data_IF_438800856666
#
_entry.id   IF_438800856666
#
_cell.length_a   1.000
_cell.length_b   1.000
_cell.length_c   1.000
_cell.angle_alpha   90.00
_cell.angle_beta   90.00
_cell.angle_gamma   90.00
#
_symmetry.space_group_name_H-M   'P 1'
#
loop_
_entity.id
_entity.type
_entity.pdbx_description
1 polymer ?
#
# COMPACT_ATOMS: atom_id res chain seq x y z
N UNK A 1 5.74 15.90 13.38
CA UNK A 1 5.81 14.33 13.73
C UNK A 1 7.57 14.68 13.67
N UNK A 2 8.44 14.40 13.75
CA UNK A 2 9.48 14.59 13.59
C UNK A 2 10.19 14.82 15.70
N UNK A 3 10.17 16.13 15.56
CA UNK A 3 9.78 16.88 16.86
C UNK A 3 9.08 16.62 17.68
N UNK A 4 8.28 15.52 17.29
CA UNK A 4 7.53 14.90 18.38
C UNK A 4 7.43 13.30 18.89
N UNK A 5 8.44 13.12 18.01
CA UNK A 5 9.20 11.87 18.05
C UNK A 5 7.97 10.62 17.58
N UNK A 6 7.29 10.82 16.58
CA UNK A 6 5.95 10.24 15.66
C UNK A 6 6.51 9.48 14.95
N UNK A 7 7.65 8.38 15.26
CA UNK A 7 8.14 7.91 13.66
C UNK A 7 9.10 6.91 14.45
N UNK A 8 9.30 5.69 14.28
CA UNK A 8 9.86 4.60 14.29
C UNK A 8 10.26 3.73 13.39
N UNK A 9 10.90 3.91 12.67
CA UNK A 9 11.34 3.63 11.20
C UNK A 9 12.81 2.54 11.44
N UNK A 10 13.82 2.47 11.84
CA UNK A 10 14.70 1.36 12.11
C UNK A 10 13.83 -0.50 12.51
N UNK A 11 14.31 -1.00 11.61
CA UNK A 11 14.65 -2.27 11.91
C UNK A 11 15.49 -2.64 13.41
N UNK A 12 14.89 -3.59 14.03
CA UNK A 12 15.27 -4.34 15.17
C UNK A 12 14.76 -5.59 15.42
N UNK A 13 15.70 -6.46 16.12
CA UNK A 13 15.35 -7.91 16.60
C UNK A 13 14.16 -7.44 17.87
N UNK A 14 12.94 -8.84 17.37
CA UNK A 14 11.61 -8.52 18.30
C UNK A 14 10.99 -7.69 17.68
N UNK A 15 10.58 -6.35 17.01
CA UNK A 15 9.93 -5.36 16.35
C UNK A 15 8.81 -6.20 15.16
N UNK A 16 7.72 -6.11 15.11
CA UNK A 16 6.68 -6.46 14.40
C UNK A 16 7.11 -6.31 13.16
N UNK A 17 6.72 -7.02 11.92
CA UNK A 17 7.00 -7.17 10.48
C UNK A 17 6.03 -5.85 10.08
N UNK A 18 6.29 -5.37 8.69
CA UNK A 18 5.38 -4.42 7.65
C UNK A 18 5.68 -3.12 8.48
N UNK A 19 4.72 -2.36 7.71
CA UNK A 19 4.28 -0.25 8.02
C UNK A 19 3.48 -0.14 8.16
N UNK A 20 3.09 0.51 8.86
CA UNK A 20 1.25 1.02 9.40
C UNK A 20 1.51 2.74 9.36
N UNK A 21 0.57 3.72 9.25
CA UNK A 21 0.11 4.80 9.66
C UNK A 21 -0.71 4.50 10.72
N UNK A 22 -0.45 5.01 12.14
CA UNK A 22 -1.52 5.24 13.35
C UNK A 22 -2.03 6.70 13.43
N UNK A 23 -3.78 6.86 12.70
CA UNK A 23 -3.89 8.66 13.48
C UNK A 23 -3.98 8.84 15.12
N UNK A 24 -3.90 9.59 15.67
CA UNK A 24 -3.88 10.05 16.71
C UNK A 24 -4.96 10.90 17.01
N UNK A 25 -6.26 11.09 17.80
CA UNK A 25 -7.27 11.96 17.01
C UNK A 25 -6.90 12.86 18.29
N UNK A 26 -6.63 12.56 19.62
CA UNK A 26 -6.00 13.54 20.38
C UNK A 26 -5.05 14.94 20.06
N UNK A 27 -3.94 14.32 19.70
CA UNK A 27 -3.03 14.96 18.90
C UNK A 27 -3.10 15.72 17.60
N UNK A 28 -3.93 15.06 16.74
CA UNK A 28 -3.94 15.43 15.11
C UNK A 28 -2.20 14.91 14.71
N UNK A 29 -1.79 14.83 15.35
CA UNK A 29 0.04 14.33 14.64
C UNK A 29 -0.47 12.73 14.62
N UNK A 30 -0.20 11.61 13.52
CA UNK A 30 -0.23 10.54 13.24
C UNK A 30 1.25 9.81 14.06
N UNK A 31 1.34 8.95 13.81
CA UNK A 31 2.69 7.68 14.12
C UNK A 31 2.90 7.00 13.15
N UNK A 32 4.24 7.14 12.32
CA UNK A 32 4.27 6.14 11.26
C UNK A 32 5.45 5.06 12.24
N UNK A 33 5.24 3.80 11.81
CA UNK A 33 5.72 2.63 12.05
C UNK A 33 6.30 1.88 10.63
N UNK A 34 7.41 1.50 11.01
CA UNK A 34 8.29 0.70 9.50
C UNK A 34 9.38 0.04 9.79
N UNK A 35 10.01 -0.34 8.52
CA UNK A 35 10.82 -1.68 9.42
C UNK A 35 12.11 -1.41 7.90
N UNK A 36 12.77 -0.05 8.30
CA UNK A 36 13.91 0.06 7.26
C UNK A 36 15.25 -0.58 6.91
N UNK A 37 15.39 -0.89 6.11
CA UNK A 37 16.78 -1.86 5.42
C UNK A 37 17.82 -1.43 5.05
N UNK A 38 17.56 -0.27 4.34
CA UNK A 38 18.49 0.73 3.61
C UNK A 38 18.21 0.38 1.81
N UNK A 39 16.70 -0.18 1.57
CA UNK A 39 16.57 -0.44 0.04
C UNK A 39 15.07 0.38 -0.45
N UNK A 40 15.27 0.34 -1.82
CA UNK A 40 14.25 1.48 -2.23
C UNK A 40 12.96 0.81 -1.95
N UNK A 41 12.75 0.00 -1.20
CA UNK A 41 11.29 -0.38 -0.96
C UNK A 41 11.27 0.13 0.49
N UNK A 42 12.07 0.37 1.05
CA UNK A 42 11.91 1.62 2.72
C UNK A 42 11.38 2.78 2.59
N UNK A 43 12.23 3.37 1.02
CA UNK A 43 11.40 5.12 0.60
C UNK A 43 10.24 4.77 0.19
N UNK A 44 9.98 3.90 -0.43
CA UNK A 44 8.55 3.80 -0.83
C UNK A 44 7.31 3.34 0.22
N UNK A 45 8.02 2.95 1.33
CA UNK A 45 7.10 2.55 1.80
C UNK A 45 6.63 3.74 3.12
N UNK A 46 8.37 4.44 3.42
CA UNK A 46 7.94 5.89 4.18
C UNK A 46 7.50 6.97 3.72
N UNK A 47 7.01 6.79 2.45
CA UNK A 47 6.12 8.19 1.27
C UNK A 47 4.82 7.29 1.54
N UNK A 48 4.42 6.07 0.98
CA UNK A 48 3.14 5.47 1.76
C UNK A 48 2.45 6.00 2.42
N UNK A 49 3.51 5.22 4.07
CA UNK A 49 2.93 6.24 5.41
C UNK A 49 2.88 7.63 5.69
N UNK A 50 3.48 8.87 4.63
CA UNK A 50 3.87 9.84 4.85
C UNK A 50 1.89 10.15 4.25
N UNK A 51 1.63 9.64 3.07
CA UNK A 51 0.35 9.75 2.21
C UNK A 51 -0.83 9.90 3.30
N UNK A 52 -0.47 8.70 4.20
CA UNK A 52 -1.17 8.29 4.96
C UNK A 52 -1.29 9.81 6.46
N UNK A 53 -0.73 9.77 6.63
CA UNK A 53 0.30 10.94 7.77
C UNK A 53 -0.65 12.34 7.37
N UNK A 54 -0.51 12.91 5.67
CA UNK A 54 -1.17 13.88 4.94
C UNK A 54 -2.50 13.54 5.91
N UNK A 55 -2.80 12.50 5.11
CA UNK A 55 -4.61 12.43 5.43
C UNK A 55 -5.23 12.71 6.52
N UNK A 56 -4.15 12.03 7.60
CA UNK A 56 -4.79 12.61 9.16
C UNK A 56 -4.28 13.79 9.45
N UNK A 57 -3.55 14.43 8.81
CA UNK A 57 -3.62 16.06 8.98
C UNK A 57 -4.37 16.53 8.50
N UNK A 58 -4.79 16.51 7.29
CA UNK A 58 -5.94 17.35 6.76
C UNK A 58 -7.02 16.98 7.28
N UNK A 59 -7.66 15.87 7.31
CA UNK A 59 -9.00 15.38 8.41
C UNK A 59 -8.97 15.73 9.72
N UNK A 60 -7.76 16.17 10.51
CA UNK A 60 -8.06 16.37 11.88
C UNK A 60 -8.82 16.96 12.06
N UNK A 61 -9.04 18.56 11.80
CA UNK A 61 -9.58 19.36 11.59
C UNK A 61 -11.41 19.48 11.66
N UNK A 62 -11.71 18.23 11.09
CA UNK A 62 -13.10 17.73 11.27
C UNK A 62 -13.96 17.45 12.42
N UNK A 63 -14.95 18.20 12.84
CA UNK A 63 -15.49 18.42 14.56
C UNK A 63 -16.11 17.05 14.84
N UNK A 64 -16.34 15.73 14.20
CA UNK A 64 -17.22 14.34 14.75
C UNK A 64 -15.52 13.46 14.06
N UNK A 65 -15.08 12.69 15.42
CA UNK A 65 -14.30 11.50 15.02
C UNK A 65 -14.49 10.57 14.23
N UNK A 66 -15.86 10.65 13.64
CA UNK A 66 -16.74 9.84 12.79
C UNK A 66 -16.18 10.08 11.01
N UNK A 67 -16.05 11.19 11.15
CA UNK A 67 -15.91 12.06 9.83
C UNK A 67 -14.21 12.08 9.74
N UNK A 68 -12.91 11.31 10.79
CA UNK A 68 -11.86 11.42 10.69
C UNK A 68 -11.63 9.85 10.39
N UNK A 69 -12.75 9.05 10.51
CA UNK A 69 -12.53 7.72 10.11
C UNK A 69 -13.28 7.17 8.41
N UNK A 70 -11.77 7.60 7.50
CA UNK A 70 -12.22 7.59 5.92
C UNK A 70 -12.29 6.02 5.51
N UNK A 71 -12.63 5.93 4.82
CA UNK A 71 -12.75 4.38 4.18
C UNK A 71 -11.56 4.08 3.45
N UNK A 72 -11.05 2.63 3.78
CA UNK A 72 -9.72 2.26 3.32
C UNK A 72 -9.38 2.55 1.80
N UNK A 73 -10.16 2.29 0.47
CA UNK A 73 -9.83 2.89 -0.45
C UNK A 73 -9.47 4.36 -0.43
N UNK A 74 -9.60 4.81 0.32
CA UNK A 74 -9.33 6.68 0.09
C UNK A 74 -8.13 6.90 1.02
N UNK A 75 -7.85 5.90 1.85
CA UNK A 75 -6.86 5.90 2.55
C UNK A 75 -5.17 5.46 1.96
N UNK A 76 -5.58 4.06 1.17
CA UNK A 76 -4.95 3.68 -0.10
C UNK A 76 -4.43 4.79 -0.61
N UNK A 77 -5.36 5.44 -1.55
CA UNK A 77 -5.55 6.75 -2.61
C UNK A 77 -4.78 7.70 -2.47
N UNK A 78 -4.80 8.27 -0.95
CA UNK A 78 -3.90 8.91 -0.34
C UNK A 78 -2.17 8.33 -0.04
N UNK A 79 -1.63 7.37 0.49
CA UNK A 79 -0.31 6.82 0.34
C UNK A 79 0.23 6.54 -0.68
N UNK A 80 -0.56 5.66 -1.80
CA UNK A 80 -0.01 5.29 -3.42
C UNK A 80 -0.11 6.54 -4.16
N UNK A 81 -0.69 7.63 -4.00
CA UNK A 81 -0.97 8.95 -4.73
C UNK A 81 0.75 9.55 -4.53
N UNK A 82 1.02 9.49 -2.98
CA UNK A 82 2.56 10.23 -2.60
C UNK A 82 3.42 9.22 -2.90
N UNK A 83 3.48 7.88 -3.20
CA UNK A 83 4.76 6.51 -3.38
C UNK A 83 5.35 7.72 -5.31
N UNK A 84 3.51 8.44 -5.51
CA UNK A 84 3.99 8.28 -6.98
C UNK A 84 4.38 10.03 -7.41
N UNK A 85 3.89 10.85 -6.51
CA UNK A 85 3.89 12.37 -6.98
C UNK A 85 5.58 12.32 -6.15
N UNK A 86 6.09 12.07 -5.06
CA UNK A 86 7.62 12.31 -4.59
C UNK A 86 8.19 11.40 -5.13
N UNK A 87 8.42 10.48 -6.64
CA UNK A 87 9.21 10.19 -7.31
C UNK A 87 10.38 11.54 -8.05
N UNK A 88 9.58 12.39 -8.43
CA UNK A 88 10.71 13.68 -8.79
C UNK A 88 11.71 13.92 -7.66
N UNK A 89 10.71 14.11 -6.72
CA UNK A 89 12.22 14.38 -5.50
C UNK A 89 12.96 13.43 -5.07
N UNK A 90 13.03 11.72 -5.62
CA UNK A 90 13.93 11.00 -4.84
C UNK A 90 15.10 11.29 -5.37
N UNK A 91 15.84 12.30 -6.09
CA UNK A 91 17.43 12.54 -6.01
C UNK A 91 17.96 13.12 -4.64
N UNK A 92 17.14 13.50 -3.48
CA UNK A 92 17.32 13.77 -2.00
C UNK A 92 17.90 12.44 -1.54
N UNK A 93 17.48 11.23 -1.96
CA UNK A 93 18.13 9.98 -1.84
C UNK A 93 19.58 9.49 -2.65
N UNK A 94 18.67 9.36 -3.77
CA UNK A 94 19.60 8.99 -4.88
C UNK A 94 20.54 9.72 -5.29
N UNK A 95 21.91 10.02 -5.30
CA UNK A 95 22.90 10.95 -5.79
C UNK A 95 23.68 10.78 -7.05
N UNK A 96 23.54 9.32 -7.30
CA UNK A 96 23.56 8.85 -8.42
C UNK A 96 22.62 8.99 -9.53
N UNK A 97 22.15 9.46 -10.94
CA UNK A 97 21.23 9.71 -11.75
C UNK A 97 20.82 8.56 -12.25
N UNK A 98 21.44 7.76 -12.14
CA UNK A 98 21.57 5.97 -12.88
C UNK A 98 20.57 5.65 -11.92
N UNK A 99 21.08 5.40 -10.77
CA UNK A 99 20.64 4.74 -9.92
C UNK A 99 18.63 5.16 -9.25
N UNK A 100 18.96 6.52 -9.18
CA UNK A 100 17.81 7.30 -9.30
C UNK A 100 16.47 6.96 -10.45
N UNK A 101 17.14 6.61 -11.61
CA UNK A 101 16.40 5.95 -12.71
C UNK A 101 16.00 4.82 -12.22
N UNK A 102 16.71 4.07 -12.30
CA UNK A 102 16.72 2.82 -11.84
C UNK A 102 15.31 2.39 -10.87
N UNK A 103 15.74 3.26 -9.65
CA UNK A 103 14.73 3.16 -8.67
C UNK A 103 13.30 3.69 -9.15
N UNK A 104 12.95 5.05 -10.15
CA UNK A 104 12.04 5.31 -10.59
C UNK A 104 11.12 4.19 -11.70
N UNK A 105 12.04 3.54 -12.14
CA UNK A 105 11.67 2.22 -12.82
C UNK A 105 10.99 1.05 -12.30
N UNK A 106 11.91 0.83 -11.54
CA UNK A 106 10.92 0.24 -10.80
C UNK A 106 9.94 -0.18 -10.00
N UNK A 107 9.65 1.34 -9.62
CA UNK A 107 8.15 1.71 -8.98
C UNK A 107 7.10 1.60 -9.94
N UNK A 108 7.53 2.25 -10.88
CA UNK A 108 6.40 1.92 -12.24
C UNK A 108 6.06 0.48 -12.49
N UNK A 109 7.06 -0.64 -12.80
CA UNK A 109 7.06 -1.74 -12.54
C UNK A 109 6.09 -2.29 -11.37
N UNK A 110 6.63 -2.37 -10.52
CA UNK A 110 6.01 -2.51 -9.02
C UNK A 110 4.49 -1.81 -9.05
N UNK A 111 4.16 -0.82 -9.48
CA UNK A 111 2.79 -0.33 -9.97
C UNK A 111 1.90 -1.20 -10.50
N UNK A 112 2.27 -1.41 -11.76
CA UNK A 112 1.59 -2.17 -12.65
C UNK A 112 1.52 -4.13 -11.83
N UNK A 113 3.02 -4.71 -11.84
CA UNK A 113 2.74 -5.83 -11.30
C UNK A 113 2.17 -6.35 -10.02
N UNK A 114 1.97 -5.00 -9.33
CA UNK A 114 0.96 -5.57 -7.95
C UNK A 114 -0.87 -5.33 -8.42
N UNK A 115 -1.00 -5.31 -9.48
CA UNK A 115 -2.20 -5.52 -9.55
C UNK A 115 -2.88 -6.94 -9.85
N UNK A 116 -2.06 -8.01 -10.83
CA UNK A 116 -2.75 -9.63 -10.92
C UNK A 116 -2.15 -10.09 -9.42
N UNK A 117 -1.61 -9.51 -7.91
CA UNK A 117 -1.25 -9.94 -7.47
C UNK A 117 -2.54 -9.99 -6.34
N UNK A 118 -3.17 -8.36 -6.06
CA UNK A 118 -3.84 -7.94 -6.03
C UNK A 118 -5.46 -8.90 -5.64
N UNK A 119 -5.36 -9.09 -7.25
CA UNK A 119 -6.91 -9.89 -7.50
C UNK A 119 -6.87 -11.35 -6.80
N UNK A 120 -5.26 -11.58 -7.30
CA UNK A 120 -5.16 -13.45 -7.13
C UNK A 120 -5.95 -13.51 -5.22
N UNK A 121 -5.14 -12.24 -4.68
CA UNK A 121 -5.06 -12.55 -3.25
C UNK A 121 -6.87 -12.25 -3.11
N UNK A 122 -7.52 -11.12 -3.50
CA UNK A 122 -8.83 -11.50 -3.38
C UNK A 122 -10.24 -12.29 -3.77
N UNK A 123 -9.38 -12.82 -5.21
CA UNK A 123 -10.32 -14.06 -6.02
C UNK A 123 -10.05 -15.44 -4.68
N UNK A 124 -8.58 -15.52 -4.12
CA UNK A 124 -8.50 -16.61 -3.62
C UNK A 124 -9.20 -16.31 -1.89
N UNK A 125 -9.59 -15.11 -1.14
CA UNK A 125 -10.47 -14.79 -0.15
C UNK A 125 -11.75 -15.26 -0.34
N UNK A 126 -12.24 -14.75 -1.58
CA UNK A 126 -13.66 -14.71 -2.11
C UNK A 126 -13.97 -16.25 -1.65
N UNK A 127 -13.12 -17.05 -2.69
CA UNK A 127 -13.02 -18.70 -2.36
C UNK A 127 -13.03 -19.26 -1.00
N UNK A 128 -12.87 -18.53 0.12
CA UNK A 128 -12.38 -18.73 1.29
C UNK A 128 -13.40 -18.71 1.86
N UNK A 129 -14.25 -18.01 1.84
CA UNK A 129 -15.24 -17.62 2.52
C UNK A 129 -16.49 -18.03 2.04
N UNK A 130 -16.45 -18.16 0.72
CA UNK A 130 -17.61 -18.68 -0.16
C UNK A 130 -18.00 -20.40 -0.02
N UNK A 131 -16.49 -20.90 0.58
CA UNK A 131 -16.21 -22.46 0.69
C UNK A 131 -16.03 -23.22 2.05
N UNK A 132 -16.93 -22.50 2.97
CA UNK A 132 -16.63 -23.16 4.61
C UNK A 132 -16.54 -24.55 4.37
N UNK A 133 -15.78 -24.90 5.92
CA UNK A 133 -15.50 -26.07 5.95
C UNK A 133 -14.49 -26.95 5.02
N UNK A 134 -13.76 -25.80 3.96
CA UNK A 134 -11.88 -26.39 3.41
C UNK A 134 -11.53 -27.08 4.13
N UNK A 135 -10.51 -28.11 3.68
CA UNK A 135 -9.45 -28.43 4.29
C UNK A 135 -8.22 -27.89 3.55
N UNK A 136 -6.82 -28.11 4.16
CA UNK A 136 -5.68 -27.62 4.25
C UNK A 136 -5.76 -28.38 2.47
N UNK A 137 -5.86 -29.01 1.87
CA UNK A 137 -5.20 -29.55 0.84
C UNK A 137 -6.53 -28.89 -0.27
N UNK A 138 -7.86 -28.78 0.36
CA UNK A 138 -8.76 -27.66 -0.73
C UNK A 138 -7.86 -26.54 -1.32
N UNK A 139 -7.67 -25.42 0.13
CA UNK A 139 -7.25 -24.48 0.42
C UNK A 139 -5.99 -24.10 -0.81
N UNK A 140 -5.32 -25.18 -1.01
CA UNK A 140 -3.80 -25.39 -1.30
C UNK A 140 -3.94 -25.08 -2.98
N UNK A 141 -5.45 -26.31 -3.31
CA UNK A 141 -5.59 -26.48 -5.07
C UNK A 141 -6.35 -25.68 -5.65
N UNK A 142 -7.33 -24.79 -4.52
CA UNK A 142 -7.66 -23.58 -5.25
C UNK A 142 -6.66 -22.77 -5.31
N UNK A 143 -5.87 -22.31 -4.08
CA UNK A 143 -4.75 -21.28 -4.28
C UNK A 143 -4.36 -21.54 -5.83
N UNK A 144 -3.56 -22.59 -6.25
CA UNK A 144 -2.42 -23.03 -7.47
C UNK A 144 -3.87 -22.67 -8.89
N UNK A 145 -5.04 -22.91 -8.56
CA UNK A 145 -6.00 -22.83 -9.64
C UNK A 145 -5.83 -21.28 -9.98
N UNK A 146 -6.09 -20.69 -9.10
CA UNK A 146 -6.27 -19.01 -8.54
C UNK A 146 -4.91 -18.86 -9.73
N UNK A 147 -3.88 -18.65 -8.71
CA UNK A 147 -2.36 -17.86 -8.88
C UNK A 147 -2.28 -18.69 -10.21
N UNK A 148 -2.26 -19.97 -11.01
CA UNK A 148 -2.36 -19.88 -12.58
C UNK A 148 -3.06 -19.29 -13.64
N UNK A 149 -4.73 -18.37 -13.05
CA UNK A 149 -5.38 -17.88 -13.63
C UNK A 149 -4.31 -16.37 -14.14
N UNK A 150 -3.90 -15.86 -13.06
CA UNK A 150 -3.11 -14.43 -12.60
C UNK A 150 -1.56 -14.92 -13.13
N UNK A 151 -1.04 -15.68 -13.64
CA UNK A 151 0.36 -15.48 -14.16
C UNK A 151 1.11 -16.26 -15.25
N UNK A 152 1.46 -15.90 -15.94
CA UNK A 152 1.83 -16.14 -17.62
C UNK A 152 2.42 -17.11 -17.28
N UNK A 153 2.59 -18.37 -16.78
CA UNK A 153 3.30 -19.49 -16.70
C UNK A 153 5.08 -19.14 -16.62
N UNK A 154 5.59 -18.60 -17.43
CA UNK A 154 7.27 -18.20 -17.39
C UNK A 154 8.34 -18.66 -16.29
N UNK A 155 7.40 -18.21 -15.26
CA UNK A 155 8.38 -18.50 -14.35
C UNK A 155 8.47 -19.81 -13.92
N UNK A 156 9.92 -20.71 -14.10
CA UNK A 156 10.17 -21.96 -13.52
C UNK A 156 9.88 -22.47 -12.12
N UNK A 157 8.97 -22.92 -11.16
CA UNK A 157 9.55 -22.89 -9.83
C UNK A 157 9.71 -24.54 -9.30
N UNK A 158 10.47 -25.57 -10.25
CA UNK A 158 11.19 -26.01 -10.08
C UNK A 158 11.96 -26.51 -9.01
N UNK A 159 11.85 -27.39 -8.09
CA UNK A 159 12.08 -27.44 -6.81
C UNK A 159 12.06 -26.21 -5.57
N UNK A 160 10.77 -25.51 -6.13
CA UNK A 160 10.26 -24.76 -5.35
C UNK A 160 8.55 -24.71 -5.21
N UNK A 161 7.99 -25.86 -5.75
CA UNK A 161 6.61 -25.97 -6.11
C UNK A 161 5.85 -25.90 -4.76
N UNK A 162 6.60 -26.65 -2.87
CA UNK A 162 5.70 -26.35 -1.69
C UNK A 162 5.73 -24.53 -1.29
N UNK A 163 6.90 -24.16 -1.67
CA UNK A 163 6.64 -22.57 -1.35
C UNK A 163 5.70 -21.89 -2.17
N UNK A 164 5.44 -22.22 -3.85
CA UNK A 164 4.24 -21.32 -4.74
C UNK A 164 2.99 -22.22 -4.25
N UNK A 165 2.99 -23.07 -3.83
CA UNK A 165 1.90 -23.85 -3.02
C UNK A 165 0.92 -23.14 -1.88
N UNK A 166 2.38 -22.50 -1.01
CA UNK A 166 1.88 -21.59 0.26
C UNK A 166 1.98 -20.07 -0.02
N UNK A 167 2.02 -19.28 -1.17
CA UNK A 167 2.90 -18.63 -1.17
C UNK A 167 1.79 -17.15 -0.71
N UNK A 168 0.71 -17.66 -0.82
CA UNK A 168 -0.47 -16.54 -0.19
C UNK A 168 -0.12 -16.25 1.37
N UNK A 169 0.28 -17.33 2.00
CA UNK A 169 0.53 -17.16 3.55
C UNK A 169 0.89 -15.96 4.12
N UNK A 170 1.95 -15.51 3.28
CA UNK A 170 3.11 -14.45 3.67
C UNK A 170 1.88 -12.69 3.93
N UNK A 171 0.73 -13.06 3.16
CA UNK A 171 0.21 -12.27 2.95
C UNK A 171 -0.92 -11.97 4.43
N UNK A 172 0.05 -10.82 4.94
CA UNK A 172 -0.50 -10.35 6.59
C UNK A 172 -2.79 -10.29 6.36
N UNK A 173 -2.63 -9.51 5.64
CA UNK A 173 -4.18 -8.86 5.48
C UNK A 173 -4.94 -9.84 5.11
N UNK A 174 -4.56 -10.94 5.31
CA UNK A 174 -5.71 -12.32 4.67
C UNK A 174 -6.05 -12.61 5.94
N UNK A 175 -5.26 -12.79 7.19
CA UNK A 175 -5.21 -12.90 8.80
C UNK A 175 -5.77 -11.80 9.55
N UNK A 176 -5.60 -10.56 9.09
CA UNK A 176 -5.82 -9.45 10.41
C UNK A 176 -7.04 -8.54 9.57
N UNK A 177 -6.67 -8.28 7.96
CA UNK A 177 -8.05 -7.60 7.51
C UNK A 177 -8.72 -8.03 6.34
N UNK A 178 -9.77 -9.28 6.49
CA UNK A 178 -10.47 -9.64 5.89
C UNK A 178 -11.07 -8.80 4.75
N UNK A 179 -10.26 -9.20 3.44
CA UNK A 179 -11.00 -8.40 2.08
C UNK A 179 -10.94 -7.03 1.91
N UNK A 180 -9.72 -6.43 2.45
CA UNK A 180 -8.92 -5.37 2.53
C UNK A 180 -8.12 -4.97 1.53
N UNK A 181 -7.79 -5.90 0.61
CA UNK A 181 -6.35 -6.21 -0.23
C UNK A 181 -6.88 -5.92 -1.61
N UNK A 182 -7.94 -5.95 -2.18
CA UNK A 182 -8.58 -5.43 -2.98
C UNK A 182 -8.80 -3.99 -3.43
N UNK A 183 -8.53 -3.29 -1.73
CA UNK A 183 -8.68 -1.88 -2.24
C UNK A 183 -7.46 -0.73 -2.50
N UNK A 184 -6.16 -2.00 -2.05
CA UNK A 184 -5.04 -1.44 -2.90
C UNK A 184 -5.05 -1.60 -4.48
N UNK A 185 -5.68 -2.27 -5.07
CA UNK A 185 -6.17 -2.12 -6.70
C UNK A 185 -6.77 -1.00 -7.25
N UNK A 186 -8.17 -0.57 -6.66
CA UNK A 186 -8.80 0.27 -6.68
C UNK A 186 -7.84 1.56 -6.52
N UNK A 187 -7.63 1.84 -5.48
CA UNK A 187 -6.53 2.95 -4.82
C UNK A 187 -5.16 3.18 -5.99
N UNK A 188 -4.76 2.12 -6.03
CA UNK A 188 -3.62 2.16 -7.39
C UNK A 188 -4.00 2.77 -8.77
N UNK A 189 -5.60 2.15 -9.16
CA UNK A 189 -5.54 3.08 -10.35
C UNK A 189 -6.03 4.18 -10.03
N UNK A 190 -6.43 5.01 -9.00
CA UNK A 190 -7.06 5.88 -8.53
C UNK A 190 -5.93 7.15 -8.15
N UNK A 191 -4.56 5.99 -7.18
CA UNK A 191 -3.27 6.78 -7.40
C UNK A 191 -2.42 7.62 -9.00
N UNK A 192 -2.49 6.20 -9.89
CA UNK A 192 -2.45 6.58 -11.69
C UNK A 192 -2.87 7.49 -11.96
N UNK A 193 -4.36 7.66 -11.88
CA UNK A 193 -5.35 8.67 -12.46
C UNK A 193 -4.41 10.04 -11.87
N UNK A 194 -4.38 10.24 -10.62
CA UNK A 194 -3.80 11.44 -10.05
C UNK A 194 -2.42 11.67 -10.05
N UNK A 195 -0.91 10.59 -10.42
CA UNK A 195 -0.11 10.96 -10.95
C UNK A 195 -0.24 11.44 -12.36
N UNK A 196 -0.73 10.99 -13.18
CA UNK A 196 -1.06 11.68 -14.58
C UNK A 196 -1.81 13.46 -14.31
N UNK A 197 -2.43 13.55 -14.11
CA UNK A 197 -2.51 14.87 -13.35
C UNK A 197 -1.63 15.90 -12.59
N UNK A 198 -0.73 15.41 -12.10
CA UNK A 198 0.32 15.88 -11.43
C UNK A 198 1.12 16.02 -12.41
N UNK A 199 1.45 15.08 -13.34
CA UNK A 199 2.47 14.99 -14.20
C UNK A 199 2.13 16.53 -15.59
N UNK A 200 0.61 16.93 -15.50
CA UNK A 200 0.33 17.94 -16.48
C UNK A 200 0.06 19.17 -15.51
N UNK A 201 -0.61 19.21 -14.38
CA UNK A 201 -0.61 20.62 -13.72
C UNK A 201 -0.31 19.89 -12.28
N UNK A 202 0.73 20.05 -11.65
CA UNK A 202 1.37 19.75 -10.45
C UNK A 202 0.13 20.49 -9.11
N UNK A 203 0.07 21.67 -9.33
CA UNK A 203 -0.41 22.62 -8.91
C UNK A 203 -2.12 22.14 -8.14
N UNK A 204 -2.58 22.17 -9.68
CA UNK A 204 -3.91 21.55 -9.43
C UNK A 204 -4.26 20.03 -8.80
N UNK A 205 -3.22 19.42 -9.72
CA UNK A 205 -3.22 17.96 -8.86
C UNK A 205 -2.89 17.43 -7.57
N UNK A 206 -2.24 18.45 -6.28
CA UNK A 206 -2.09 18.87 -5.22
C UNK A 206 -3.27 19.79 -4.63
N UNK A 207 -4.03 20.65 -5.03
CA UNK A 207 -4.99 21.07 -4.44
C UNK A 207 -6.37 20.14 -4.70
N UNK A 208 -6.40 19.30 -5.73
CA UNK A 208 -7.30 18.33 -5.67
C UNK A 208 -7.00 17.37 -4.82
N UNK A 209 -5.97 16.67 -4.97
CA UNK A 209 -5.88 15.88 -3.72
C UNK A 209 -6.00 15.81 -2.23
N UNK A 210 -5.43 17.44 -1.71
CA UNK A 210 -5.60 17.84 -0.60
C UNK A 210 -7.06 18.05 -0.01
N UNK A 211 -7.70 18.33 -1.11
CA UNK A 211 -9.46 18.66 -0.96
C UNK A 211 -9.88 17.65 -0.53
N UNK A 212 -9.47 16.29 -1.84
CA UNK A 212 -10.56 15.31 -1.55
C UNK A 212 -10.18 14.70 0.02
N UNK A 213 -8.81 14.69 0.48
CA UNK A 213 -8.40 14.14 1.48
C UNK A 213 -8.84 14.84 2.65
N UNK A 214 -9.35 16.22 2.88
CA UNK A 214 -9.56 17.03 3.47
C UNK A 214 -11.10 16.84 4.08
N UNK A 215 -12.09 15.96 3.28
CA UNK A 215 -13.01 16.02 3.41
C UNK A 215 -13.64 14.56 4.44
N UNK A 216 -12.20 13.91 4.59
CA UNK A 216 -11.98 12.36 5.25
C UNK A 216 -13.91 11.81 5.03
N UNK A 217 -14.76 11.56 6.02
CA UNK A 217 -16.27 10.21 5.67
C UNK A 217 -16.86 11.96 5.77
N UNK A 218 -16.79 12.78 5.31
CA UNK A 218 -17.95 13.48 4.88
C UNK A 218 -18.92 13.46 3.49
N UNK A 219 -18.35 12.57 2.67
CA UNK A 219 -18.58 11.71 1.42
C UNK A 219 -18.28 10.51 1.26
N UNK A 220 -19.19 9.68 -0.06
CA UNK A 220 -19.10 9.05 -0.46
C UNK A 220 -19.13 8.99 -2.11
#
# INVERSE_FOLDING_TARGET
MVSMGRMDLESRKGKAPGGYNCPLAETGVPFIFMNAAGTVGDLITMMHEGGHAVHSFLSHPLELSAFKEYPMEIAELASMSMELFTMEHWDEFFKNPEELKRAQLEEMERVISVLPWIATIDKFQHWLYTNPGHTVAAREAAWMEILNEFTTGVVDWTGFEEYRAHFWQKQLHLFEVPFYYIEYGIAQLGAIAMWRQYMENKEQALDNYMAALSLGYTKT
#
